data_IF_911959575484
#
_entry.id   IF_911959575484
#
_cell.length_a   1.000
_cell.length_b   1.000
_cell.length_c   1.000
_cell.angle_alpha   90.00
_cell.angle_beta   90.00
_cell.angle_gamma   90.00
#
_symmetry.space_group_name_H-M   'P 1'
#
loop_
_entity.id
_entity.type
_entity.pdbx_description
1 polymer ?
#
# COMPACT_ATOMS: atom_id res chain seq x y z
N UNK A 1 17.31 21.89 -9.65
CA UNK A 1 16.44 20.94 -10.50
C UNK A 1 15.11 21.25 -10.12
N UNK A 2 14.73 21.72 -10.69
CA UNK A 2 13.21 22.34 -10.98
C UNK A 2 12.29 21.01 -10.66
N UNK A 3 11.45 21.16 -9.57
CA UNK A 3 10.46 20.15 -8.92
C UNK A 3 8.82 20.86 -9.37
N UNK A 4 8.44 21.30 -11.05
CA UNK A 4 7.62 21.65 -11.58
C UNK A 4 6.74 20.57 -11.98
N UNK A 5 5.95 20.63 -11.15
CA UNK A 5 4.08 19.97 -11.54
C UNK A 5 4.84 19.18 -12.47
N UNK A 6 4.72 17.82 -12.14
CA UNK A 6 3.67 16.85 -12.86
C UNK A 6 2.51 17.11 -12.47
N UNK A 7 1.48 17.83 -13.66
CA UNK A 7 0.19 17.85 -13.32
C UNK A 7 -0.69 16.77 -13.07
N UNK A 8 -0.75 16.19 -12.11
CA UNK A 8 -1.28 14.85 -11.67
C UNK A 8 -2.96 15.38 -11.16
N UNK A 9 -3.86 15.44 -11.91
CA UNK A 9 -5.12 15.47 -11.79
C UNK A 9 -5.74 14.84 -11.08
N UNK A 10 -5.42 15.38 -9.61
CA UNK A 10 -6.03 14.34 -8.64
C UNK A 10 -6.24 15.81 -7.02
N UNK A 11 -7.95 15.26 -6.55
CA UNK A 11 -7.83 16.26 -5.70
C UNK A 11 -6.67 16.34 -4.33
N UNK A 12 -6.35 17.35 -4.10
CA UNK A 12 -4.90 17.66 -3.16
C UNK A 12 -5.57 16.91 -1.57
N UNK A 13 -6.47 16.61 -1.48
CA UNK A 13 -6.84 15.54 -0.43
C UNK A 13 -6.58 14.28 -0.51
N UNK A 14 -6.34 13.66 -1.46
CA UNK A 14 -6.35 12.54 -2.62
C UNK A 14 -4.57 12.16 -1.94
N UNK A 15 -3.96 13.21 -2.64
CA UNK A 15 -2.16 13.42 -2.75
C UNK A 15 -2.21 13.70 -1.81
N UNK A 16 -2.87 14.16 -0.43
CA UNK A 16 -2.50 14.43 0.77
C UNK A 16 -2.60 12.88 1.27
N UNK A 17 -3.40 12.24 1.41
CA UNK A 17 -3.84 10.34 2.17
C UNK A 17 -2.58 9.68 1.38
N UNK A 18 -2.39 10.11 0.17
CA UNK A 18 -1.31 8.94 -0.89
C UNK A 18 -0.14 9.64 0.56
N UNK A 19 -0.03 10.45 0.37
CA UNK A 19 1.67 10.64 0.95
C UNK A 19 1.65 10.32 2.23
N UNK A 20 0.79 10.66 3.24
CA UNK A 20 0.47 10.10 4.67
C UNK A 20 0.46 8.97 5.15
N UNK A 21 -0.31 7.76 3.59
CA UNK A 21 -0.48 7.06 4.09
C UNK A 21 1.22 6.03 4.07
N UNK A 22 1.69 6.16 2.86
CA UNK A 22 3.49 6.23 2.75
C UNK A 22 4.15 6.56 4.05
N UNK A 23 3.52 8.17 4.76
CA UNK A 23 4.58 8.09 5.78
C UNK A 23 4.46 7.05 6.93
N UNK A 24 3.21 6.74 7.34
CA UNK A 24 2.40 6.20 8.01
C UNK A 24 3.25 4.42 7.79
N UNK A 25 3.15 4.29 6.69
CA UNK A 25 4.15 2.60 6.36
C UNK A 25 5.28 2.94 7.22
N UNK A 26 6.09 4.04 6.55
CA UNK A 26 7.39 3.77 6.54
C UNK A 26 7.86 4.17 8.49
N UNK A 27 7.02 4.77 9.29
CA UNK A 27 6.75 5.05 10.81
C UNK A 27 6.53 3.56 11.20
N UNK A 28 5.70 2.73 10.46
CA UNK A 28 5.13 1.50 11.27
C UNK A 28 4.19 1.92 11.98
N UNK A 29 3.29 2.42 11.75
CA UNK A 29 1.86 3.38 12.72
C UNK A 29 1.04 2.15 12.35
N UNK A 30 0.90 0.96 12.98
CA UNK A 30 -0.15 0.27 12.60
C UNK A 30 -1.59 0.70 13.16
N UNK A 31 -1.76 1.63 13.91
CA UNK A 31 -2.97 1.87 14.38
C UNK A 31 -3.61 3.33 13.62
N UNK A 32 -2.40 4.22 12.51
CA UNK A 32 -2.93 5.35 11.41
C UNK A 32 -2.97 4.66 10.50
N UNK A 33 -2.74 3.22 9.91
CA UNK A 33 -2.20 2.56 8.65
C UNK A 33 -3.66 1.73 8.70
N UNK A 34 -4.17 1.09 10.57
CA UNK A 34 -5.65 0.83 10.50
C UNK A 34 -6.43 1.94 9.94
N UNK A 35 -6.71 3.49 10.61
CA UNK A 35 -7.95 4.41 10.26
C UNK A 35 -7.80 4.59 8.96
N UNK A 36 -6.66 4.63 7.89
CA UNK A 36 -6.42 5.22 6.79
C UNK A 36 -7.28 3.92 6.02
N UNK A 37 -7.27 2.88 6.52
CA UNK A 37 -7.70 1.50 5.92
C UNK A 37 -9.64 1.63 5.98
N UNK A 38 -9.52 1.83 7.04
CA UNK A 38 -11.27 2.33 7.30
C UNK A 38 -12.09 2.74 7.14
N UNK A 39 -11.86 4.36 7.76
CA UNK A 39 -12.18 5.18 7.49
C UNK A 39 -11.62 6.44 6.43
N UNK A 40 -10.11 6.88 6.23
CA UNK A 40 -9.66 7.40 5.59
C UNK A 40 -10.09 7.49 4.05
N UNK A 41 -9.68 6.18 3.46
CA UNK A 41 -9.69 5.03 2.01
C UNK A 41 -11.35 5.48 1.85
N UNK A 42 -12.42 5.19 2.92
CA UNK A 42 -13.86 5.13 2.51
C UNK A 42 -14.06 6.39 2.34
N UNK A 43 -13.93 7.29 3.25
CA UNK A 43 -14.06 9.24 2.53
C UNK A 43 -14.07 8.95 1.51
N UNK A 44 -12.90 9.25 1.00
CA UNK A 44 -12.49 9.79 0.02
C UNK A 44 -12.99 9.01 -1.38
N UNK A 45 -12.97 7.83 -1.32
CA UNK A 45 -14.03 6.93 -2.13
C UNK A 45 -15.11 7.44 -2.63
N UNK A 46 -16.01 8.01 -1.57
CA UNK A 46 -17.25 8.18 -1.72
C UNK A 46 -17.19 9.57 -1.78
N UNK A 47 -16.30 10.48 -1.70
CA UNK A 47 -16.60 12.22 -2.51
C UNK A 47 -15.46 12.08 -3.62
N UNK A 48 -14.82 11.38 -3.95
CA UNK A 48 -14.10 11.56 -5.45
C UNK A 48 -13.86 10.51 -6.56
N UNK A 49 -14.00 9.16 -6.02
CA UNK A 49 -14.71 7.83 -6.79
C UNK A 49 -15.40 7.19 -6.70
N UNK A 50 -16.13 7.88 -6.43
CA UNK A 50 -18.01 7.26 -6.39
C UNK A 50 -18.28 6.76 -7.62
N UNK A 51 -17.98 7.32 -8.66
CA UNK A 51 -18.32 7.04 -10.00
C UNK A 51 -17.31 6.70 -10.99
N UNK A 52 -15.96 6.51 -10.70
CA UNK A 52 -14.90 6.55 -11.33
C UNK A 52 -13.73 5.55 -10.61
N UNK A 53 -12.75 5.06 -11.13
CA UNK A 53 -11.71 3.91 -9.65
C UNK A 53 -10.72 4.83 -9.14
N UNK A 54 -10.14 4.62 -8.54
CA UNK A 54 -8.68 5.57 -7.74
C UNK A 54 -8.25 5.41 -8.97
N UNK A 55 -6.41 6.15 -8.73
CA UNK A 55 -6.06 6.22 -9.94
C UNK A 55 -4.77 4.51 -9.97
N UNK A 56 -4.65 4.40 -11.08
CA UNK A 56 -3.76 3.46 -11.33
C UNK A 56 -1.97 3.86 -10.80
N UNK A 57 -1.45 2.47 -10.31
CA UNK A 57 -0.40 2.74 -10.05
C UNK A 57 0.65 3.94 -10.40
N UNK A 58 0.76 3.62 -11.37
CA UNK A 58 1.66 4.64 -12.25
C UNK A 58 1.74 5.77 -12.00
N UNK A 59 0.27 6.57 -11.60
CA UNK A 59 -0.13 7.86 -11.43
C UNK A 59 0.11 7.53 -9.57
N UNK A 60 -0.16 7.20 -9.00
CA UNK A 60 0.30 7.22 -7.72
C UNK A 60 2.11 6.82 -7.30
N UNK A 61 2.83 6.76 -8.00
CA UNK A 61 3.87 6.97 -8.05
C UNK A 61 4.77 7.82 -8.54
N UNK A 62 3.71 8.87 -9.14
CA UNK A 62 4.18 10.00 -9.27
C UNK A 62 3.85 11.22 -7.92
N UNK A 63 3.13 10.96 -7.49
CA UNK A 63 2.89 11.28 -5.78
C UNK A 63 3.52 10.83 -5.00
N UNK A 64 4.04 10.09 -4.96
CA UNK A 64 5.01 9.32 -3.60
C UNK A 64 6.22 8.55 -3.65
N UNK A 65 6.47 8.98 -5.33
CA UNK A 65 7.94 8.21 -5.87
C UNK A 65 8.00 6.69 -6.08
N UNK A 66 9.39 6.09 -7.21
CA UNK A 66 8.97 5.08 -7.56
C UNK A 66 9.64 4.10 -6.42
N UNK A 67 10.62 4.28 -5.74
CA UNK A 67 10.86 3.71 -4.41
C UNK A 67 10.38 3.14 -3.09
N UNK A 68 8.85 2.68 -3.50
CA UNK A 68 8.20 2.27 -2.56
C UNK A 68 7.07 1.03 -2.71
N UNK A 69 7.77 -0.18 -3.13
CA UNK A 69 6.65 -0.80 -2.87
C UNK A 69 6.25 -1.63 -2.16
N UNK A 70 6.41 -1.53 -0.96
CA UNK A 70 5.21 -2.20 0.39
C UNK A 70 4.39 -1.34 0.27
N UNK A 71 4.56 -0.05 0.01
CA UNK A 71 3.11 1.13 -0.31
C UNK A 71 2.38 0.72 -1.13
N UNK A 72 2.85 0.43 -2.36
CA UNK A 72 2.51 0.07 -3.84
C UNK A 72 1.58 -1.09 -3.23
N UNK A 73 2.26 -2.09 -3.17
CA UNK A 73 1.48 -3.32 -2.50
C UNK A 73 0.20 -2.74 -1.82
N UNK A 74 0.45 -2.68 -0.75
CA UNK A 74 -0.84 -2.41 0.44
C UNK A 74 -1.97 -1.32 -0.22
N UNK A 75 -1.29 -0.01 -1.29
CA UNK A 75 -1.97 0.64 -1.80
C UNK A 75 -3.38 0.16 -3.27
N UNK A 76 -2.46 -1.20 -3.91
CA UNK A 76 -3.41 -1.92 -4.35
C UNK A 76 -3.83 -3.08 -3.99
N UNK A 77 -3.81 -3.33 -2.44
CA UNK A 77 -5.01 -4.05 -1.86
C UNK A 77 -6.17 -3.07 -1.59
N UNK A 78 -5.99 -1.77 -1.56
CA UNK A 78 -7.04 -1.19 -1.32
C UNK A 78 -7.93 -0.62 -2.55
N UNK A 79 -7.08 -0.61 -3.63
CA UNK A 79 -7.98 -0.50 -5.27
C UNK A 79 -8.59 -1.89 -5.49
N UNK A 80 -8.08 -3.38 -5.11
CA UNK A 80 -8.89 -4.31 -5.42
C UNK A 80 -9.74 -4.69 -4.55
N UNK A 81 -9.48 -3.97 -3.21
CA UNK A 81 -10.95 -4.08 -2.30
C UNK A 81 -12.22 -3.48 -2.76
N UNK A 82 -11.84 -1.87 -3.28
CA UNK A 82 -12.89 -1.49 -3.95
C UNK A 82 -13.50 -1.96 -4.98
N UNK A 83 -12.81 -2.20 -5.97
CA UNK A 83 -12.84 -2.58 -7.84
C UNK A 83 -13.93 -3.72 -7.11
N UNK A 84 -13.64 -4.98 -6.07
CA UNK A 84 -14.01 -5.95 -6.07
C UNK A 84 -15.70 -6.00 -5.24
N UNK A 85 -15.91 -5.28 -4.34
CA UNK A 85 -17.20 -3.94 -3.91
C UNK A 85 -18.02 -3.48 -4.91
N UNK A 86 -17.67 -2.92 -6.35
CA UNK A 86 -18.01 -2.27 -7.42
C UNK A 86 -18.84 -3.66 -8.16
N UNK A 87 -17.58 -4.35 -8.55
CA UNK A 87 -18.44 -4.96 -9.76
C UNK A 87 -19.20 -6.10 -9.60
N UNK A 88 -20.48 -6.03 -9.57
CA UNK A 88 -21.93 -6.82 -9.40
C UNK A 88 -21.44 -8.27 -10.17
N UNK A 89 -21.05 -8.29 -10.77
CA UNK A 89 -20.76 -10.05 -11.34
C UNK A 89 -19.63 -10.27 -11.21
N UNK A 90 -18.35 -9.73 -10.07
CA UNK A 90 -17.31 -9.66 -10.05
C UNK A 90 -16.04 -9.10 -10.79
N UNK A 91 -15.39 -9.11 -10.16
CA UNK A 91 -13.86 -8.58 -11.39
C UNK A 91 -13.80 -9.22 -12.48
N UNK A 92 -13.40 -9.15 -13.52
CA UNK A 92 -12.47 -9.27 -14.57
C UNK A 92 -11.33 -10.26 -14.58
N UNK A 93 -11.03 -11.59 -15.41
CA UNK A 93 -10.33 -12.50 -15.02
C UNK A 93 -8.87 -11.49 -14.49
N UNK A 94 -8.45 -10.89 -15.37
CA UNK A 94 -7.17 -10.18 -15.41
C UNK A 94 -7.26 -9.49 -14.04
N UNK A 95 -8.39 -8.84 -13.24
CA UNK A 95 -8.37 -8.03 -12.40
C UNK A 95 -8.18 -9.33 -10.85
N UNK A 96 -8.78 -10.54 -11.38
CA UNK A 96 -8.52 -11.80 -10.20
C UNK A 96 -7.25 -11.93 -10.39
N UNK A 97 -6.31 -12.05 -11.59
CA UNK A 97 -5.15 -12.44 -11.70
C UNK A 97 -3.68 -11.63 -10.76
N UNK A 98 -4.18 -9.94 -11.29
CA UNK A 98 -3.32 -9.60 -10.71
C UNK A 98 -3.66 -9.02 -9.49
N UNK A 99 -4.44 -8.78 -8.52
CA UNK A 99 -4.85 -9.10 -7.33
C UNK A 99 -4.59 -10.39 -6.72
N UNK A 100 -4.31 -11.62 -7.30
CA UNK A 100 -3.99 -12.99 -6.88
C UNK A 100 -2.28 -12.41 -7.06
N UNK A 101 -1.66 -11.91 -7.62
CA UNK A 101 -0.59 -11.03 -8.11
C UNK A 101 0.27 -10.36 -6.86
N UNK A 102 -0.71 -9.54 -6.17
CA UNK A 102 -0.38 -8.50 -5.92
C UNK A 102 -0.44 -8.93 -4.48
N UNK A 103 -0.98 -10.15 -3.48
CA UNK A 103 -1.04 -10.98 -2.57
C UNK A 103 0.49 -11.41 -2.74
N UNK A 104 0.40 -12.37 -3.45
CA UNK A 104 1.62 -13.25 -3.71
C UNK A 104 2.87 -12.58 -3.25
N UNK A 105 3.39 -11.01 -4.06
CA UNK A 105 4.00 -10.08 -3.46
C UNK A 105 4.09 -9.67 -1.96
N UNK A 106 3.10 -9.08 -1.26
CA UNK A 106 3.04 -8.95 0.47
C UNK A 106 3.20 -10.16 0.95
N UNK A 107 2.77 -11.47 0.46
CA UNK A 107 3.30 -12.31 1.14
C UNK A 107 5.14 -12.35 1.66
N UNK A 108 5.59 -12.72 0.10
CA UNK A 108 6.85 -12.31 -0.01
C UNK A 108 7.49 -11.60 0.63
N UNK A 109 7.20 -10.79 0.61
CA UNK A 109 7.51 -9.09 1.72
C UNK A 109 7.60 -9.84 3.20
N UNK A 110 6.58 -10.29 3.84
CA UNK A 110 6.14 -10.75 4.29
C UNK A 110 7.56 -11.90 5.02
N UNK A 111 7.86 -12.69 4.50
CA UNK A 111 8.23 -14.11 4.74
C UNK A 111 10.32 -13.23 4.49
N UNK A 112 10.50 -12.40 3.51
CA UNK A 112 11.51 -11.91 3.44
C UNK A 112 11.87 -10.94 4.88
N UNK A 113 10.94 -10.24 5.76
CA UNK A 113 10.87 -9.76 6.54
C UNK A 113 11.63 -10.25 7.95
N UNK A 114 10.59 -11.77 8.02
CA UNK A 114 10.86 -13.06 8.83
C UNK A 114 12.26 -13.60 9.08
N UNK A 115 12.90 -13.70 7.88
CA UNK A 115 13.84 -14.42 7.33
C UNK A 115 15.21 -13.25 8.00
N UNK A 116 14.82 -12.23 7.88
CA UNK A 116 15.93 -10.83 8.35
C UNK A 116 16.04 -10.85 9.61
N UNK A 117 14.70 -10.63 10.20
CA UNK A 117 15.19 -10.24 11.57
C UNK A 117 15.34 -11.88 12.47
N UNK A 118 14.98 -12.91 11.84
CA UNK A 118 15.44 -14.23 11.92
C UNK A 118 16.98 -14.55 12.21
N UNK A 119 17.59 -13.88 11.31
CA UNK A 119 19.46 -14.32 10.84
C UNK A 119 19.81 -12.51 12.13
N UNK A 120 19.16 -11.98 12.66
CA UNK A 120 20.13 -10.64 13.57
C UNK A 120 20.08 -11.59 14.65
N UNK A 121 19.14 -12.23 15.51
CA UNK A 121 19.54 -13.10 16.61
C UNK A 121 21.07 -13.70 16.28
N UNK A 122 21.99 -13.41 17.04
CA UNK A 122 23.58 -13.76 17.12
C UNK A 122 23.36 -15.39 18.11
N UNK A 123 23.40 -16.39 17.03
CA UNK A 123 23.61 -17.18 17.90
C UNK A 123 25.03 -17.86 19.29
N UNK A 124 24.70 -16.92 19.96
CA UNK A 124 25.67 -16.70 21.32
C UNK A 124 25.44 -18.05 22.28
N UNK A 125 26.46 -18.98 21.70
CA UNK A 125 26.64 -19.99 23.18
C UNK A 125 26.51 -19.77 24.44
N UNK A 126 25.68 -19.90 25.23
CA UNK A 126 25.68 -19.72 26.52
C UNK A 126 26.39 -20.24 27.59
N UNK A 127 27.83 -19.22 27.61
CA UNK A 127 28.68 -19.82 28.63
C UNK A 127 28.35 -20.24 29.82
N UNK A 128 27.96 -21.45 30.18
CA UNK A 128 28.00 -21.84 31.33
C UNK A 128 29.12 -21.23 32.29
N UNK A 129 28.90 -20.42 33.37
CA UNK A 129 29.80 -20.17 33.92
C UNK A 129 29.39 -20.81 35.43
N UNK A 130 30.59 -21.91 35.69
CA UNK A 130 30.66 -22.95 36.61
C UNK A 130 31.33 -22.20 37.55
#
# INVERSE_FOLDING_TARGET
>A
MDDRDFDVDLPDEVVYFLRYFKEMIEEQSVTEILGLYEHGFTELTEKFFSEKMWPEDKIVEKVVGTDNDIFIILYKELYYRDLYTRMQRGPSLIHRYESYMNYSKLFSEILRTKEVNDKTVPNEPIALQL
#
